data_IF_259274713448
#
_entry.id   IF_259274713448
#
_cell.length_a   1.000
_cell.length_b   1.000
_cell.length_c   1.000
_cell.angle_alpha   90.00
_cell.angle_beta   90.00
_cell.angle_gamma   90.00
#
_symmetry.space_group_name_H-M   'P 1'
#
loop_
_entity.id
_entity.type
_entity.pdbx_description
1 polymer ?
#
# COMPACT_ATOMS: atom_id res chain seq x y z
N UNK A 1 24.37 22.85 7.89
CA UNK A 1 23.92 21.50 7.37
C UNK A 1 22.86 21.28 7.87
N UNK A 2 21.56 21.82 7.15
CA UNK A 2 20.23 22.04 7.68
C UNK A 2 19.16 20.62 6.74
N UNK A 3 19.74 20.69 5.53
CA UNK A 3 19.39 19.59 4.32
C UNK A 3 18.58 18.13 5.24
N UNK A 4 19.86 17.42 5.73
CA UNK A 4 19.69 16.07 6.11
C UNK A 4 18.48 16.18 7.53
N UNK A 5 17.99 16.93 8.48
CA UNK A 5 16.91 17.63 9.02
C UNK A 5 15.97 17.15 8.57
N UNK A 6 15.34 18.23 7.53
CA UNK A 6 14.53 18.82 6.65
C UNK A 6 14.13 16.74 5.98
N UNK A 7 15.65 16.46 5.42
CA UNK A 7 14.85 15.08 4.62
C UNK A 7 14.26 13.91 6.00
N UNK A 8 14.68 13.74 7.31
CA UNK A 8 14.36 13.18 8.11
C UNK A 8 13.09 13.46 8.40
N UNK A 9 12.52 14.86 9.03
CA UNK A 9 11.02 15.02 8.94
C UNK A 9 10.30 14.51 7.95
N UNK A 10 10.42 14.18 7.01
CA UNK A 10 9.32 13.77 5.89
C UNK A 10 9.41 11.96 6.52
N UNK A 11 10.48 11.52 6.46
CA UNK A 11 10.93 10.24 6.70
C UNK A 11 10.55 9.97 7.63
N UNK A 12 9.80 10.36 8.74
CA UNK A 12 9.20 9.78 10.44
C UNK A 12 8.46 9.72 10.57
N UNK A 13 6.90 10.51 9.64
CA UNK A 13 5.60 9.96 9.56
C UNK A 13 4.56 9.77 8.37
N UNK A 14 5.10 9.18 7.70
CA UNK A 14 4.21 8.43 6.38
C UNK A 14 4.02 6.96 6.42
N UNK A 15 3.40 6.48 7.39
CA UNK A 15 2.99 5.22 7.79
C UNK A 15 1.40 5.00 6.67
N UNK A 16 1.07 5.52 5.50
CA UNK A 16 -0.51 5.22 5.18
C UNK A 16 -0.96 3.90 5.31
N UNK A 17 -1.93 4.04 5.81
CA UNK A 17 -2.52 2.89 5.17
C UNK A 17 -3.85 3.14 4.37
N UNK A 18 -3.88 2.46 3.34
CA UNK A 18 -4.66 2.17 1.82
C UNK A 18 -5.86 1.51 1.89
N UNK A 19 -7.14 1.73 2.00
CA UNK A 19 -8.16 0.80 2.08
C UNK A 19 -8.33 0.38 0.33
N UNK A 20 -8.67 -0.41 -0.01
CA UNK A 20 -9.48 -1.14 -0.87
C UNK A 20 -10.55 -1.80 -1.24
N UNK A 21 -11.44 -1.35 -1.46
CA UNK A 21 -12.62 -2.26 -2.19
C UNK A 21 -12.66 -2.93 -3.59
N UNK A 22 -12.90 -4.31 -3.71
CA UNK A 22 -12.84 -4.36 -4.56
C UNK A 22 -14.34 -3.85 -5.77
N UNK A 23 -14.07 -3.68 -7.14
CA UNK A 23 -15.04 -3.34 -7.79
C UNK A 23 -15.99 -4.78 -8.16
N UNK A 24 -15.38 -5.45 -7.94
CA UNK A 24 -16.80 -6.91 -7.91
C UNK A 24 -16.71 -7.73 -6.67
N UNK A 25 -17.53 -7.38 -6.09
CA UNK A 25 -18.12 -7.60 -4.65
C UNK A 25 -18.78 -9.29 -5.33
N UNK A 26 -18.12 -10.11 -5.95
CA UNK A 26 -18.84 -11.51 -6.10
C UNK A 26 -18.98 -12.37 -4.81
N UNK A 27 -19.78 -12.96 -4.55
CA UNK A 27 -19.43 -13.84 -3.08
C UNK A 27 -19.12 -15.69 -3.29
N UNK A 28 -18.00 -15.65 -4.16
CA UNK A 28 -17.75 -16.53 -4.75
C UNK A 28 -17.07 -18.07 -3.87
N UNK A 29 -16.58 -16.98 -2.61
CA UNK A 29 -15.67 -18.10 -1.73
C UNK A 29 -14.20 -18.46 -2.33
N UNK A 30 -14.20 -17.69 -2.93
CA UNK A 30 -12.44 -17.63 -3.67
C UNK A 30 -11.64 -16.62 -3.43
N UNK A 31 -10.03 -16.93 -3.67
CA UNK A 31 -9.39 -16.39 -3.13
C UNK A 31 -9.26 -15.27 -4.52
N UNK A 32 -9.14 -14.36 -4.00
CA UNK A 32 -8.77 -13.36 -5.22
C UNK A 32 -7.39 -12.04 -4.98
N UNK A 33 -6.55 -12.43 -5.73
CA UNK A 33 -5.00 -11.79 -5.40
C UNK A 33 -5.43 -10.67 -5.63
N UNK A 34 -4.33 -10.15 -4.97
CA UNK A 34 -4.18 -8.34 -4.87
C UNK A 34 -2.88 -7.77 -4.95
N UNK A 35 -2.38 -7.25 -5.87
CA UNK A 35 -1.52 -6.60 -6.56
C UNK A 35 -1.18 -4.91 -6.10
N UNK A 36 -0.06 -4.78 -5.51
CA UNK A 36 0.05 -3.16 -5.25
C UNK A 36 1.13 -2.64 -5.70
N UNK A 37 0.91 -1.90 -6.84
CA UNK A 37 2.08 -1.30 -7.54
C UNK A 37 2.78 0.32 -6.71
N UNK A 38 3.54 0.63 -6.24
CA UNK A 38 4.28 1.57 -5.68
C UNK A 38 4.91 2.24 -6.57
N UNK A 39 4.59 3.45 -7.43
CA UNK A 39 5.54 4.24 -8.16
C UNK A 39 6.59 5.35 -7.78
N UNK A 40 7.73 4.94 -7.15
CA UNK A 40 8.05 5.97 -6.38
C UNK A 40 8.47 7.60 -6.82
N UNK A 41 8.02 8.58 -6.45
CA UNK A 41 8.10 10.05 -7.03
C UNK A 41 9.85 10.46 -7.11
N UNK A 42 9.60 11.33 -8.25
CA UNK A 42 11.23 11.73 -8.16
C UNK A 42 11.86 12.38 -7.15
N UNK A 43 13.20 12.08 -6.74
CA UNK A 43 13.80 11.88 -6.00
C UNK A 43 13.45 11.92 -4.34
N UNK A 44 12.13 11.04 -4.45
CA UNK A 44 12.36 9.83 -2.78
C UNK A 44 12.93 8.85 -3.16
N UNK A 45 13.80 7.81 -1.51
CA UNK A 45 14.11 6.75 -1.93
C UNK A 45 13.21 5.77 -2.10
N UNK A 46 13.93 4.71 -2.31
CA UNK A 46 13.00 3.31 -2.27
C UNK A 46 12.06 3.64 -1.59
N UNK A 47 10.56 3.09 -1.97
CA UNK A 47 9.37 2.92 -0.88
C UNK A 47 9.43 1.71 -0.73
N UNK A 48 9.11 1.25 0.68
CA UNK A 48 8.57 -0.46 1.03
C UNK A 48 7.37 -0.29 1.52
N UNK A 49 6.75 -1.39 0.45
CA UNK A 49 5.10 -1.16 0.43
C UNK A 49 4.88 -2.44 1.16
N UNK A 50 3.93 -2.83 2.22
CA UNK A 50 3.77 -3.99 2.62
C UNK A 50 2.08 -4.51 2.35
N UNK A 51 1.34 -5.40 1.85
CA UNK A 51 0.03 -5.23 1.72
C UNK A 51 -0.23 -6.98 2.10
N UNK A 52 -1.58 -7.13 2.04
CA UNK A 52 -2.13 -8.71 1.87
C UNK A 52 -2.36 -8.88 0.26
N UNK A 53 -1.57 -9.93 0.26
CA UNK A 53 -1.50 -10.86 -1.27
C UNK A 53 -3.24 -11.16 -2.17
N UNK A 54 -3.96 -11.34 -1.14
CA UNK A 54 -4.95 -11.51 -1.12
C UNK A 54 -6.19 -11.59 0.05
N UNK A 55 -7.91 -11.51 -0.72
CA UNK A 55 -8.84 -12.23 0.39
C UNK A 55 -9.31 -13.18 -0.14
N UNK A 56 -9.88 -13.63 0.66
CA UNK A 56 -11.09 -14.88 0.53
C UNK A 56 -12.21 -14.00 0.50
N UNK A 57 -13.09 -14.42 -0.38
CA UNK A 57 -14.53 -13.74 -0.75
C UNK A 57 -15.60 -14.29 0.56
N UNK A 58 -16.22 -13.74 0.75
CA UNK A 58 -17.63 -14.28 1.65
C UNK A 58 -17.87 -15.41 1.11
N UNK A 59 -18.15 -16.58 1.24
CA UNK A 59 -19.14 -17.40 1.13
C UNK A 59 -20.76 -16.80 1.79
N UNK A 60 -21.93 -17.37 1.14
CA UNK A 60 -23.10 -17.25 1.71
C UNK A 60 -23.86 -18.23 2.11
#
# INVERSE_FOLDING_TARGET
MPDIAAKIGIELRNRYVIGYTPTDAQRDGRYHHVQVKVVPPHGLPTLRAYWRMGYYAPTR
#
